data_IF_282277474210
#
_entry.id   IF_282277474210
#
_cell.length_a   1.000
_cell.length_b   1.000
_cell.length_c   1.000
_cell.angle_alpha   90.00
_cell.angle_beta   90.00
_cell.angle_gamma   90.00
#
_symmetry.space_group_name_H-M   'P 1'
#
loop_
_entity.id
_entity.type
_entity.pdbx_description
1 polymer ?
#
# COMPACT_ATOMS: atom_id res chain seq x y z
N UNK A 1 -6.15 27.33 66.25
CA UNK A 1 -4.97 26.99 67.14
C UNK A 1 -4.45 25.48 66.88
N UNK A 2 -4.37 24.50 67.08
CA UNK A 2 -3.93 22.65 66.60
C UNK A 2 -4.00 22.62 64.95
N UNK A 3 -4.86 23.03 64.10
CA UNK A 3 -5.16 22.80 62.72
C UNK A 3 -4.30 23.65 61.91
N UNK A 4 -4.00 25.14 62.06
CA UNK A 4 -3.45 26.46 61.91
C UNK A 4 -1.80 25.58 61.98
N UNK A 5 -1.75 25.35 62.83
CA UNK A 5 -0.13 25.23 63.09
C UNK A 5 0.78 23.76 62.52
N UNK A 6 -0.51 22.54 62.68
CA UNK A 6 -0.10 21.57 61.35
C UNK A 6 -0.48 21.48 59.97
N UNK A 7 -1.11 22.83 59.56
CA UNK A 7 -1.18 23.16 58.30
C UNK A 7 0.30 24.11 58.06
N UNK A 8 0.67 25.11 58.72
CA UNK A 8 1.97 25.62 58.90
C UNK A 8 3.29 24.45 58.44
N UNK A 9 3.57 23.61 59.52
CA UNK A 9 4.44 22.80 59.47
C UNK A 9 4.28 21.38 58.01
N UNK A 10 2.97 21.32 57.73
CA UNK A 10 3.03 20.50 56.65
C UNK A 10 3.71 21.25 55.07
N UNK A 11 3.55 23.17 55.26
CA UNK A 11 3.60 23.92 54.07
C UNK A 11 5.34 23.58 54.21
N UNK A 12 6.06 24.44 55.40
CA UNK A 12 7.71 23.90 55.89
C UNK A 12 7.74 22.35 55.31
N UNK A 13 7.78 21.65 55.85
CA UNK A 13 7.46 20.18 55.31
C UNK A 13 7.76 20.21 53.52
N UNK A 14 6.89 20.54 52.97
CA UNK A 14 6.95 20.84 51.70
C UNK A 14 7.53 21.48 50.98
N UNK A 15 8.85 22.98 51.62
CA UNK A 15 9.39 23.55 50.96
C UNK A 15 11.05 22.61 50.94
N UNK A 16 10.59 21.95 52.22
CA UNK A 16 11.98 21.38 52.60
C UNK A 16 12.15 19.95 51.11
N UNK A 17 11.12 19.50 51.31
CA UNK A 17 10.84 18.44 50.05
C UNK A 17 10.87 18.99 48.55
N UNK A 18 10.46 20.20 48.34
CA UNK A 18 10.92 21.22 46.68
C UNK A 18 12.45 21.16 47.46
N UNK A 19 13.14 21.60 48.06
CA UNK A 19 14.77 22.20 47.95
C UNK A 19 15.42 20.89 47.97
N UNK A 20 15.26 19.02 48.55
CA UNK A 20 15.85 18.31 48.73
C UNK A 20 15.22 17.80 46.98
N UNK A 21 14.49 18.44 46.16
CA UNK A 21 14.08 17.98 44.85
C UNK A 21 15.17 18.66 43.80
N UNK A 22 15.66 20.03 44.15
CA UNK A 22 16.08 20.74 43.58
C UNK A 22 17.77 20.62 42.73
N UNK A 23 18.43 19.63 43.49
CA UNK A 23 20.12 19.53 43.76
C UNK A 23 20.31 18.45 44.53
N UNK A 24 21.35 17.62 43.94
CA UNK A 24 22.19 16.49 44.71
C UNK A 24 22.45 17.44 46.14
N UNK A 25 22.50 16.84 46.90
CA UNK A 25 22.77 17.60 48.19
C UNK A 25 24.07 17.12 48.73
N UNK A 26 24.96 17.72 49.48
CA UNK A 26 26.15 17.12 50.31
C UNK A 26 25.87 17.20 51.48
N UNK A 27 26.49 15.93 52.33
CA UNK A 27 26.25 16.21 53.66
C UNK A 27 26.24 16.84 54.80
N UNK A 28 26.82 18.63 54.16
CA UNK A 28 26.37 19.46 55.22
C UNK A 28 25.20 19.71 55.13
N UNK A 29 24.28 20.03 53.80
CA UNK A 29 23.06 20.11 53.28
C UNK A 29 22.15 19.24 53.99
N UNK A 30 22.87 17.92 53.42
CA UNK A 30 21.55 16.55 54.53
C UNK A 30 22.01 16.82 55.83
N UNK A 31 22.91 17.50 56.50
CA UNK A 31 22.94 17.07 57.96
C UNK A 31 21.58 18.92 58.46
N UNK A 32 21.91 19.65 58.06
CA UNK A 32 20.88 20.64 57.81
C UNK A 32 19.77 20.35 57.92
N UNK A 33 19.35 19.92 56.91
CA UNK A 33 17.81 19.07 56.84
C UNK A 33 17.49 18.33 57.68
N UNK A 34 18.23 17.29 58.44
CA UNK A 34 18.02 16.65 59.55
C UNK A 34 17.73 17.23 60.55
N UNK A 35 18.54 18.07 61.15
CA UNK A 35 18.02 19.39 62.11
C UNK A 35 16.61 19.86 62.27
N UNK A 36 16.54 20.44 60.71
CA UNK A 36 15.08 21.31 60.44
C UNK A 36 13.98 20.38 60.62
N UNK A 37 14.26 19.01 60.15
CA UNK A 37 13.48 17.75 59.84
C UNK A 37 12.85 17.37 61.71
N UNK A 38 14.16 17.59 62.24
CA UNK A 38 14.09 17.34 63.81
C UNK A 38 12.96 18.19 64.85
N UNK A 39 13.36 19.12 64.10
CA UNK A 39 12.71 20.49 64.96
C UNK A 39 11.22 20.39 64.44
N UNK A 40 10.93 20.22 62.86
CA UNK A 40 9.67 20.28 62.86
C UNK A 40 8.60 19.09 62.97
N UNK A 41 9.41 18.03 63.63
CA UNK A 41 8.40 16.68 64.07
C UNK A 41 8.55 17.17 65.19
N UNK A 42 8.31 17.92 66.02
CA UNK A 42 8.42 18.30 67.78
C UNK A 42 7.19 17.36 67.74
N UNK A 43 6.57 17.74 69.26
CA UNK A 43 5.18 17.80 69.61
C UNK A 43 4.03 16.68 68.82
N UNK A 44 4.85 15.86 68.30
CA UNK A 44 3.92 14.48 67.59
C UNK A 44 3.47 14.97 66.28
N UNK A 45 4.08 16.04 65.64
CA UNK A 45 3.54 16.37 63.83
C UNK A 45 3.50 15.07 63.45
N UNK A 46 1.95 15.16 62.53
CA UNK A 46 1.83 13.95 61.75
C UNK A 46 1.40 15.02 60.21
N UNK A 47 2.68 14.60 59.34
CA UNK A 47 2.69 15.07 58.03
C UNK A 47 0.88 14.85 57.34
N UNK A 48 0.92 15.11 56.37
CA UNK A 48 -0.38 14.74 55.64
C UNK A 48 -0.09 13.99 54.33
N UNK A 49 -0.19 12.50 54.19
CA UNK A 49 0.27 11.96 53.33
C UNK A 49 -0.44 12.44 51.85
N UNK A 50 -1.57 12.87 51.85
CA UNK A 50 -2.34 13.25 51.03
C UNK A 50 -2.16 14.72 49.68
N UNK A 51 -0.87 15.19 50.54
CA UNK A 51 -0.63 16.34 49.84
C UNK A 51 0.68 15.85 49.03
N UNK A 52 1.20 14.38 49.39
CA UNK A 52 2.87 13.88 48.26
C UNK A 52 2.55 13.60 46.72
N UNK A 53 0.79 13.20 46.96
CA UNK A 53 0.67 12.93 45.16
C UNK A 53 0.76 13.86 44.53
N UNK A 54 0.06 15.44 44.27
CA UNK A 54 0.22 16.71 43.86
C UNK A 54 1.60 17.11 43.71
N UNK A 55 2.28 17.01 44.89
CA UNK A 55 3.93 17.92 44.75
C UNK A 55 4.89 16.61 43.94
N UNK A 56 4.58 15.62 44.10
CA UNK A 56 5.46 14.33 42.95
C UNK A 56 4.69 14.22 41.55
N UNK A 57 3.62 14.97 41.42
CA UNK A 57 2.92 15.50 40.18
C UNK A 57 3.21 16.73 39.58
N UNK A 58 3.42 17.65 40.37
CA UNK A 58 3.89 19.16 40.36
C UNK A 58 5.60 18.95 40.31
N UNK A 59 6.47 18.26 40.16
CA UNK A 59 7.93 17.91 40.56
C UNK A 59 8.41 17.38 39.55
N UNK A 60 7.39 16.37 38.50
CA UNK A 60 7.72 15.82 37.68
C UNK A 60 6.99 16.34 36.00
N UNK A 61 6.58 17.40 36.18
CA UNK A 61 6.31 18.29 34.97
C UNK A 61 7.38 18.60 34.21
N UNK A 62 7.20 18.74 32.92
CA UNK A 62 8.43 18.35 32.07
C UNK A 62 8.70 20.12 32.25
N UNK A 63 9.84 20.97 32.07
CA UNK A 63 10.67 22.54 32.38
C UNK A 63 10.79 22.83 33.68
N UNK A 64 10.53 22.02 34.70
CA UNK A 64 10.73 22.50 36.12
C UNK A 64 12.28 22.22 36.54
N UNK A 65 12.41 22.78 37.52
CA UNK A 65 14.02 22.60 38.21
C UNK A 65 14.23 21.56 39.08
N UNK A 66 12.98 20.37 39.45
CA UNK A 66 12.92 19.55 40.30
C UNK A 66 13.53 18.27 39.86
N UNK A 67 14.02 17.33 40.35
CA UNK A 67 14.15 15.80 40.08
C UNK A 67 13.61 14.98 41.53
N UNK A 68 12.26 14.04 41.46
CA UNK A 68 12.66 12.68 41.81
C UNK A 68 13.25 11.68 42.38
N UNK A 69 14.21 11.77 41.57
CA UNK A 69 15.51 11.29 41.74
C UNK A 69 16.12 11.47 43.17
N UNK A 70 16.38 13.26 42.55
CA UNK A 70 17.12 13.80 43.59
C UNK A 70 16.44 13.71 45.06
N UNK A 71 15.23 14.24 45.24
CA UNK A 71 14.20 13.48 46.60
C UNK A 71 14.53 12.56 46.72
N UNK A 72 14.61 11.48 46.42
CA UNK A 72 14.86 10.32 46.63
C UNK A 72 15.86 9.91 47.38
N UNK A 73 17.20 9.95 46.78
CA UNK A 73 17.84 9.97 47.00
C UNK A 73 18.37 10.85 48.00
N UNK A 74 18.07 12.16 48.24
CA UNK A 74 18.65 12.86 49.07
C UNK A 74 17.71 12.75 50.68
N UNK A 75 16.34 12.25 50.32
CA UNK A 75 15.77 11.89 51.26
C UNK A 75 15.99 10.55 52.52
N UNK A 76 16.53 9.28 51.60
CA UNK A 76 17.32 7.88 51.84
C UNK A 76 18.79 8.24 52.57
N UNK A 77 19.38 9.15 51.89
CA UNK A 77 20.83 9.44 52.81
C UNK A 77 20.30 10.40 54.14
N UNK A 78 19.59 11.26 54.07
CA UNK A 78 19.20 11.95 55.77
C UNK A 78 18.54 10.98 56.30
N UNK A 79 18.13 9.56 56.13
CA UNK A 79 17.08 8.44 56.78
C UNK A 79 18.40 7.77 56.81
N UNK A 80 19.20 7.23 56.43
CA UNK A 80 20.50 6.62 56.66
C UNK A 80 21.38 7.12 57.66
N UNK A 81 21.18 8.56 57.27
CA UNK A 81 22.15 9.11 58.51
C UNK A 81 21.45 9.52 59.86
N UNK A 82 20.32 9.66 59.67
CA UNK A 82 19.53 9.75 61.63
C UNK A 82 19.59 8.10 61.66
N UNK A 83 19.38 6.71 60.77
CA UNK A 83 19.15 5.24 61.24
C UNK A 83 20.42 5.23 61.93
N UNK A 84 22.10 6.08 61.64
CA UNK A 84 23.11 5.53 62.24
C UNK A 84 23.35 6.28 63.57
N UNK A 85 23.18 7.63 63.50
CA UNK A 85 22.64 8.20 64.74
C UNK A 85 22.18 7.18 66.13
N UNK A 86 20.77 7.37 65.73
CA UNK A 86 20.12 5.98 66.49
C UNK A 86 20.43 4.62 66.69
N UNK A 87 21.32 4.15 65.95
CA UNK A 87 22.01 2.83 66.37
C UNK A 87 23.39 3.08 67.28
N UNK A 88 24.31 4.27 67.26
CA UNK A 88 24.77 4.72 67.80
C UNK A 88 24.66 5.10 69.35
N UNK A 89 23.31 5.01 69.72
CA UNK A 89 22.79 5.51 70.82
C UNK A 89 23.13 7.20 71.20
N UNK A 90 23.67 7.80 70.17
CA UNK A 90 23.43 9.55 70.18
C UNK A 90 22.47 10.18 69.68
N UNK A 91 21.63 10.49 71.32
CA UNK A 91 20.70 11.29 71.66
C UNK A 91 19.93 12.10 70.53
N UNK A 92 21.00 12.65 69.58
CA UNK A 92 20.77 13.85 68.61
C UNK A 92 19.23 13.43 68.05
N UNK A 93 19.15 12.64 67.32
CA UNK A 93 17.89 12.02 66.25
C UNK A 93 16.91 11.19 66.83
N UNK A 94 17.06 10.72 68.30
CA UNK A 94 15.81 9.42 68.04
C UNK A 94 15.22 9.82 68.56
N UNK A 95 14.04 11.26 68.35
CA UNK A 95 12.74 11.08 68.31
C UNK A 95 12.13 11.13 66.68
N UNK A 96 13.43 11.82 65.91
CA UNK A 96 13.11 11.96 64.17
C UNK A 96 13.22 10.60 63.33
N UNK A 97 14.13 9.50 63.93
CA UNK A 97 13.76 8.14 63.38
C UNK A 97 12.55 7.08 62.63
N UNK A 98 11.48 7.37 63.49
CA UNK A 98 10.20 6.65 63.59
C UNK A 98 9.59 7.45 62.09
N UNK A 99 9.51 9.25 62.71
CA UNK A 99 8.29 9.94 61.66
C UNK A 99 9.08 10.06 60.38
N UNK A 100 10.45 9.98 60.43
CA UNK A 100 11.51 10.40 58.99
C UNK A 100 11.26 8.79 57.93
N UNK A 101 11.28 7.78 58.60
CA UNK A 101 10.84 6.65 58.37
C UNK A 101 9.49 6.51 57.31
N UNK A 102 8.59 6.99 57.97
CA UNK A 102 7.41 7.00 57.58
C UNK A 102 7.51 8.16 56.14
N UNK A 103 7.85 9.13 56.70
CA UNK A 103 7.92 10.16 55.43
C UNK A 103 8.61 9.66 54.01
N UNK A 104 9.71 9.17 54.02
CA UNK A 104 11.01 8.08 53.12
C UNK A 104 10.01 7.01 52.46
N UNK A 105 9.13 6.31 53.48
CA UNK A 105 8.56 5.46 52.35
C UNK A 105 7.23 5.67 52.02
N UNK A 106 6.39 6.96 52.48
CA UNK A 106 5.74 7.84 52.00
C UNK A 106 5.91 8.26 50.62
N UNK A 107 6.73 9.16 50.84
CA UNK A 107 7.43 9.87 49.54
C UNK A 107 7.74 8.72 48.34
N UNK A 108 8.45 7.66 48.29
CA UNK A 108 9.33 6.67 47.73
C UNK A 108 8.02 6.38 47.19
N UNK A 109 6.69 5.46 48.08
CA UNK A 109 5.45 4.89 47.16
C UNK A 109 4.49 5.75 46.69
N UNK A 110 4.84 6.94 46.37
CA UNK A 110 4.27 8.31 45.88
C UNK A 110 4.81 8.26 44.36
N UNK A 111 6.13 8.60 44.49
CA UNK A 111 7.19 8.46 43.51
C UNK A 111 7.38 6.72 42.44
N UNK A 112 6.94 5.77 43.14
CA UNK A 112 6.67 4.21 42.46
C UNK A 112 5.29 4.68 41.66
N UNK A 113 4.32 4.87 42.04
CA UNK A 113 2.57 5.06 42.06
C UNK A 113 2.83 6.39 40.57
N UNK A 114 3.49 7.21 41.18
CA UNK A 114 3.87 8.08 39.76
C UNK A 114 4.55 7.30 38.49
N UNK A 115 5.41 7.02 38.58
CA UNK A 115 6.12 6.01 37.73
C UNK A 115 5.53 4.66 37.06
N UNK A 116 4.45 4.25 37.44
CA UNK A 116 4.10 3.31 36.89
C UNK A 116 2.76 4.16 36.33
N UNK A 117 1.91 5.40 36.70
CA UNK A 117 0.85 5.93 35.50
C UNK A 117 1.84 7.01 34.52
N UNK A 118 2.84 7.21 34.76
CA UNK A 118 3.37 8.06 33.47
C UNK A 118 3.71 6.62 32.58
N UNK A 119 4.53 5.75 33.01
CA UNK A 119 4.62 4.61 31.81
C UNK A 119 3.30 4.35 31.35
N UNK A 120 2.23 4.01 32.38
CA UNK A 120 0.98 3.63 31.64
C UNK A 120 0.25 4.67 30.36
N UNK A 121 0.65 5.92 30.83
CA UNK A 121 0.16 6.99 29.66
C UNK A 121 0.71 7.19 28.49
N UNK A 122 2.16 6.69 28.51
CA UNK A 122 3.04 6.66 27.65
C UNK A 122 2.89 5.30 26.20
N UNK A 123 2.34 4.25 27.18
CA UNK A 123 1.54 2.91 26.43
C UNK A 123 0.46 3.09 25.28
N UNK A 124 -0.56 4.15 26.58
CA UNK A 124 -2.31 4.39 25.85
C UNK A 124 -1.23 5.19 24.64
N UNK A 125 -0.66 6.45 24.83
CA UNK A 125 -0.11 7.26 23.68
C UNK A 125 0.50 6.81 22.04
N UNK A 126 1.09 5.65 22.62
CA UNK A 126 1.74 4.67 21.57
C UNK A 126 1.07 4.02 21.14
N UNK A 127 -0.07 3.04 21.66
CA UNK A 127 -1.26 2.50 21.13
C UNK A 127 -2.26 3.87 20.02
N UNK A 128 -2.34 4.61 20.56
CA UNK A 128 -3.68 5.18 19.73
C UNK A 128 -2.54 5.95 18.59
N UNK A 129 -1.12 6.04 18.69
CA UNK A 129 -0.36 6.37 17.13
C UNK A 129 -0.66 5.44 16.36
N UNK A 130 -0.44 4.04 16.95
CA UNK A 130 -0.04 2.74 16.16
C UNK A 130 -1.80 2.42 15.67
N UNK A 131 -2.57 2.50 16.18
CA UNK A 131 -4.02 2.72 15.66
C UNK A 131 -4.21 3.22 14.30
N UNK A 132 -3.51 4.77 14.99
CA UNK A 132 -3.70 5.26 13.86
C UNK A 132 -3.07 5.54 12.85
N UNK A 133 -2.24 4.77 12.39
CA UNK A 133 -1.13 4.19 11.82
C UNK A 133 -1.80 2.50 10.97
N UNK A 134 -2.30 1.98 11.79
CA UNK A 134 -3.45 0.94 11.02
C UNK A 134 -4.68 1.00 10.40
N UNK A 135 -5.07 2.29 10.66
CA UNK A 135 -6.11 2.81 9.70
C UNK A 135 -5.67 3.24 8.51
N UNK A 136 -4.95 3.41 8.64
CA UNK A 136 -4.25 3.98 7.30
C UNK A 136 -3.86 3.12 6.56
N UNK A 137 -2.82 2.19 7.23
CA UNK A 137 -2.62 0.94 6.56
C UNK A 137 -3.78 0.22 5.65
N UNK A 138 -4.45 0.10 6.81
CA UNK A 138 -6.03 -0.50 6.46
C UNK A 138 -6.50 0.20 5.33
N UNK A 139 -6.95 1.39 5.08
CA UNK A 139 -7.20 2.10 3.73
C UNK A 139 -6.40 2.26 2.69
N UNK A 140 -5.37 2.08 2.90
CA UNK A 140 -4.63 1.74 1.57
C UNK A 140 -4.08 0.18 1.12
N UNK A 141 -4.12 -0.62 2.25
CA UNK A 141 -5.07 -2.16 1.75
C UNK A 141 -6.52 -2.40 0.84
N UNK A 142 -7.19 -1.65 1.59
CA UNK A 142 -8.69 -1.75 0.91
C UNK A 142 -8.24 -1.04 -0.63
N UNK A 143 -8.23 0.16 -0.47
CA UNK A 143 -7.69 1.01 -2.05
C UNK A 143 -7.09 0.25 -2.85
N UNK A 144 -5.98 -0.68 -2.66
CA UNK A 144 -5.08 -1.10 -3.64
C UNK A 144 -6.11 -2.61 -4.08
N UNK A 145 -6.94 -3.18 -3.12
CA UNK A 145 -8.31 -4.40 -3.28
C UNK A 145 -8.73 -3.82 -4.25
N UNK A 146 -9.39 -2.45 -4.37
CA UNK A 146 -10.15 -2.32 -5.15
C UNK A 146 -9.91 -2.17 -6.81
N UNK A 147 -8.69 -1.61 -6.45
CA UNK A 147 -7.78 -1.48 -8.40
C UNK A 147 -7.85 -2.93 -8.39
N UNK A 148 -7.03 -3.76 -7.98
CA UNK A 148 -7.13 -4.99 -7.90
C UNK A 148 -7.94 -5.78 -8.91
N UNK A 149 -9.52 -5.53 -8.00
CA UNK A 149 -10.57 -6.33 -8.69
C UNK A 149 -10.90 -5.15 -9.95
N UNK A 150 -10.91 -4.40 -9.76
CA UNK A 150 -11.12 -3.29 -11.13
C UNK A 150 -10.38 -4.03 -12.38
N UNK A 151 -9.54 -4.07 -12.08
CA UNK A 151 -8.40 -4.70 -13.05
C UNK A 151 -8.77 -6.67 -13.12
N UNK A 152 -8.83 -7.21 -12.48
CA UNK A 152 -9.56 -8.36 -12.67
C UNK A 152 -10.90 -8.43 -13.32
N UNK A 153 -11.82 -7.63 -13.17
CA UNK A 153 -13.29 -7.08 -13.83
C UNK A 153 -13.02 -6.98 -15.32
N UNK A 154 -11.92 -6.21 -15.43
CA UNK A 154 -11.65 -5.36 -16.93
C UNK A 154 -10.84 -6.58 -17.80
N UNK A 155 -10.04 -7.29 -16.91
CA UNK A 155 -9.18 -8.93 -17.66
C UNK A 155 -10.25 -9.56 -18.05
N UNK A 156 -11.26 -10.17 -17.32
CA UNK A 156 -12.51 -10.71 -17.40
C UNK A 156 -13.15 -10.94 -18.80
N UNK A 157 -13.39 -9.63 -18.96
CA UNK A 157 -14.11 -8.98 -19.80
C UNK A 157 -13.42 -9.39 -20.92
N UNK A 158 -12.12 -9.01 -21.43
CA UNK A 158 -11.20 -8.65 -22.47
C UNK A 158 -11.08 -10.37 -22.96
N UNK A 159 -11.13 -10.93 -21.96
CA UNK A 159 -10.95 -12.95 -21.77
C UNK A 159 -11.77 -13.19 -22.40
N UNK A 160 -13.30 -12.79 -22.46
CA UNK A 160 -14.85 -13.19 -23.16
C UNK A 160 -14.53 -12.82 -23.78
N UNK A 161 -14.44 -11.71 -24.11
CA UNK A 161 -14.18 -11.10 -26.23
C UNK A 161 -13.25 -12.14 -26.90
N UNK A 162 -12.50 -11.98 -26.08
CA UNK A 162 -11.06 -13.00 -26.90
C UNK A 162 -11.96 -14.61 -27.48
N UNK A 163 -11.69 -14.82 -26.21
CA UNK A 163 -13.30 -16.24 -26.46
C UNK A 163 -14.00 -16.41 -27.53
N UNK A 164 -14.74 -15.44 -27.22
CA UNK A 164 -15.97 -15.18 -28.57
C UNK A 164 -15.59 -14.86 -30.08
N UNK A 165 -14.34 -14.08 -29.80
CA UNK A 165 -13.39 -13.80 -31.62
C UNK A 165 -12.72 -15.59 -31.56
N UNK A 166 -12.32 -15.92 -31.01
CA UNK A 166 -11.71 -17.56 -31.57
C UNK A 166 -12.96 -18.49 -31.53
N UNK A 167 -14.06 -18.61 -31.21
CA UNK A 167 -15.24 -19.06 -31.45
C UNK A 167 -15.63 -18.58 -32.96
N UNK A 168 -15.95 -17.78 -33.06
CA UNK A 168 -16.42 -17.06 -33.98
C UNK A 168 -15.66 -17.22 -35.21
N UNK A 169 -14.19 -17.19 -35.41
CA UNK A 169 -13.24 -17.48 -36.18
C UNK A 169 -13.25 -18.93 -36.81
N UNK A 170 -13.33 -19.80 -35.65
CA UNK A 170 -13.24 -21.38 -35.80
C UNK A 170 -14.32 -21.61 -36.81
N UNK A 171 -15.79 -21.39 -35.98
CA UNK A 171 -17.37 -21.65 -36.83
C UNK A 171 -16.79 -20.96 -38.18
N UNK A 172 -16.72 -20.18 -38.72
CA UNK A 172 -16.15 -19.32 -39.86
C UNK A 172 -15.88 -20.48 -40.79
N UNK A 173 -14.47 -20.54 -40.37
CA UNK A 173 -13.56 -21.90 -41.07
C UNK A 173 -14.07 -22.70 -41.27
N UNK A 174 -14.59 -23.44 -40.45
CA UNK A 174 -14.79 -24.53 -40.38
C UNK A 174 -16.41 -25.00 -41.66
N UNK A 175 -17.28 -23.72 -41.57
CA UNK A 175 -18.16 -23.39 -42.24
C UNK A 175 -17.85 -23.51 -43.55
N UNK A 176 -16.75 -22.61 -43.88
CA UNK A 176 -16.15 -21.98 -45.10
C UNK A 176 -15.68 -23.43 -45.32
N UNK A 177 -14.87 -24.20 -44.92
CA UNK A 177 -14.34 -25.52 -45.23
C UNK A 177 -14.98 -26.44 -45.68
N UNK A 178 -16.57 -26.64 -44.87
CA UNK A 178 -17.73 -27.60 -45.17
C UNK A 178 -18.09 -27.61 -46.39
N UNK A 179 -18.58 -26.15 -46.33
CA UNK A 179 -19.36 -25.37 -47.73
C UNK A 179 -18.47 -25.60 -49.34
N UNK A 180 -16.80 -25.03 -49.40
CA UNK A 180 -15.95 -25.68 -50.31
C UNK A 180 -15.87 -27.13 -50.49
N UNK A 181 -15.65 -27.87 -49.49
CA UNK A 181 -16.01 -29.23 -49.80
C UNK A 181 -17.24 -30.15 -50.39
N UNK A 182 -18.49 -29.16 -50.05
CA UNK A 182 -19.85 -29.69 -50.79
C UNK A 182 -19.88 -29.36 -52.34
N UNK A 183 -19.22 -28.18 -52.42
CA UNK A 183 -19.39 -27.43 -53.58
C UNK A 183 -18.79 -28.18 -54.82
N UNK A 184 -17.13 -28.75 -54.47
CA UNK A 184 -16.53 -29.38 -55.41
C UNK A 184 -17.09 -30.69 -55.31
N UNK A 185 -17.35 -31.45 -54.78
CA UNK A 185 -18.02 -32.89 -55.25
C UNK A 185 -19.22 -32.62 -55.89
N UNK A 186 -19.58 -31.19 -55.77
CA UNK A 186 -21.07 -31.43 -57.21
C UNK A 186 -20.54 -31.30 -58.33
N UNK A 187 -18.96 -31.04 -58.44
CA UNK A 187 -18.25 -30.77 -59.60
C UNK A 187 -17.74 -32.16 -60.38
N UNK A 188 -18.34 -32.97 -60.08
CA UNK A 188 -17.63 -34.69 -60.90
C UNK A 188 -17.68 -34.98 -61.69
N UNK A 189 -18.26 -34.03 -62.69
CA UNK A 189 -18.49 -34.53 -64.64
C UNK A 189 -18.22 -32.65 -64.86
N UNK A 190 -17.99 -32.10 -64.41
CA UNK A 190 -17.55 -30.91 -65.42
C UNK A 190 -15.92 -31.10 -65.76
N UNK A 191 -15.72 -30.38 -66.84
CA UNK A 191 -14.17 -30.32 -67.53
C UNK A 191 -12.99 -29.77 -66.45
N UNK A 192 -11.77 -30.19 -66.70
CA UNK A 192 -11.05 -29.82 -65.65
C UNK A 192 -10.41 -28.09 -65.76
N UNK A 193 -10.25 -27.80 -67.06
CA UNK A 193 -10.50 -26.20 -66.67
C UNK A 193 -11.68 -25.20 -66.38
N UNK A 194 -12.89 -25.72 -66.20
CA UNK A 194 -14.21 -24.87 -65.34
C UNK A 194 -14.06 -25.57 -63.46
N UNK A 195 -13.32 -26.48 -63.50
CA UNK A 195 -13.24 -26.73 -61.93
C UNK A 195 -11.90 -26.05 -61.55
N UNK A 196 -10.84 -25.96 -62.25
CA UNK A 196 -9.36 -25.30 -62.30
C UNK A 196 -10.11 -23.86 -62.18
N UNK A 197 -11.16 -22.81 -62.92
CA UNK A 197 -11.29 -21.66 -62.33
C UNK A 197 -12.29 -21.42 -60.57
N UNK A 198 -12.98 -22.73 -61.03
CA UNK A 198 -13.90 -22.59 -59.85
C UNK A 198 -12.88 -22.70 -58.01
N UNK A 199 -12.03 -23.32 -58.46
CA UNK A 199 -11.38 -23.69 -56.92
C UNK A 199 -10.23 -22.12 -57.01
N UNK A 200 -10.05 -21.48 -58.12
CA UNK A 200 -9.66 -20.22 -58.23
C UNK A 200 -10.39 -18.92 -57.43
N UNK A 201 -11.51 -19.45 -57.87
CA UNK A 201 -12.53 -18.16 -57.40
C UNK A 201 -13.08 -18.30 -55.76
N UNK A 202 -13.21 -19.55 -55.67
CA UNK A 202 -13.16 -20.37 -53.88
C UNK A 202 -11.95 -19.84 -53.53
N UNK A 203 -10.79 -20.40 -53.85
CA UNK A 203 -9.55 -19.64 -52.67
C UNK A 203 -9.55 -17.86 -52.68
N UNK A 204 -10.05 -17.33 -53.77
CA UNK A 204 -10.19 -15.40 -53.80
C UNK A 204 -10.96 -15.18 -53.03
N UNK A 205 -12.30 -16.02 -52.52
CA UNK A 205 -13.81 -15.50 -51.89
C UNK A 205 -12.97 -15.80 -50.20
N UNK A 206 -12.53 -16.83 -50.27
CA UNK A 206 -11.99 -17.49 -48.74
C UNK A 206 -11.05 -16.21 -48.48
N UNK A 207 -9.72 -16.30 -49.02
CA UNK A 207 -8.53 -15.23 -48.35
C UNK A 207 -9.09 -13.91 -48.22
N UNK A 208 -10.18 -13.62 -48.99
CA UNK A 208 -10.84 -12.34 -48.68
C UNK A 208 -12.04 -12.30 -47.48
N UNK A 209 -12.46 -13.50 -47.17
CA UNK A 209 -13.38 -13.75 -45.96
C UNK A 209 -12.03 -13.84 -44.70
N UNK A 210 -11.42 -14.48 -44.90
CA UNK A 210 -10.05 -14.72 -43.74
C UNK A 210 -9.82 -13.22 -43.15
N UNK A 211 -9.04 -12.70 -44.25
CA UNK A 211 -9.07 -11.09 -44.29
C UNK A 211 -9.66 -10.51 -43.30
N UNK A 212 -11.04 -10.36 -43.75
CA UNK A 212 -12.21 -9.90 -43.54
C UNK A 212 -12.55 -9.49 -41.98
N UNK A 213 -11.84 -10.97 -41.46
CA UNK A 213 -12.35 -11.77 -40.02
C UNK A 213 -11.48 -10.99 -39.26
N UNK A 214 -9.88 -11.13 -39.65
CA UNK A 214 -8.82 -10.88 -38.84
C UNK A 214 -9.08 -9.07 -38.98
N UNK A 215 -9.47 -8.53 -40.04
CA UNK A 215 -9.73 -6.91 -39.97
C UNK A 215 -10.28 -6.22 -38.71
N UNK A 216 -11.86 -7.20 -38.77
CA UNK A 216 -13.02 -7.22 -37.53
C UNK A 216 -12.01 -7.49 -35.95
N UNK A 217 -11.19 -8.41 -35.92
CA UNK A 217 -10.58 -8.95 -34.72
C UNK A 217 -9.48 -7.93 -34.28
N UNK A 218 -8.93 -6.92 -35.50
CA UNK A 218 -7.66 -6.26 -35.04
C UNK A 218 -8.78 -4.88 -34.78
N UNK A 219 -9.60 -4.65 -35.28
CA UNK A 219 -10.47 -3.23 -34.43
C UNK A 219 -11.50 -3.88 -33.51
N UNK A 220 -11.70 -4.89 -32.98
CA UNK A 220 -11.92 -5.05 -31.91
C UNK A 220 -11.22 -5.41 -30.50
N UNK A 221 -9.72 -6.27 -30.68
CA UNK A 221 -9.14 -5.79 -30.20
C UNK A 221 -8.24 -4.68 -29.34
N UNK A 222 -8.55 -3.69 -30.59
CA UNK A 222 -7.60 -2.47 -30.64
C UNK A 222 -6.03 -2.53 -31.17
N UNK A 223 -5.85 -3.57 -31.88
CA UNK A 223 -4.76 -4.16 -32.68
C UNK A 223 -4.64 -3.83 -33.64
N UNK A 224 -3.81 -3.08 -34.62
CA UNK A 224 -3.62 -2.49 -36.11
C UNK A 224 -3.47 -3.95 -36.49
N UNK A 225 -3.90 -4.52 -37.47
CA UNK A 225 -2.96 -5.37 -38.09
C UNK A 225 -2.51 -4.56 -39.43
N UNK A 226 -2.71 -4.16 -39.81
CA UNK A 226 -1.40 -3.15 -40.99
C UNK A 226 0.01 -3.10 -40.96
N UNK A 227 0.41 -3.59 -41.55
CA UNK A 227 1.73 -3.70 -41.15
C UNK A 227 2.16 -2.21 -41.10
N UNK A 228 3.53 -2.04 -40.15
CA UNK A 228 3.65 -0.91 -39.81
C UNK A 228 4.52 0.11 -40.88
N UNK A 229 3.75 0.61 -42.00
CA UNK A 229 4.44 1.81 -42.90
C UNK A 229 4.90 3.55 -42.47
N UNK A 230 6.33 3.43 -42.49
CA UNK A 230 7.12 4.59 -42.41
C UNK A 230 7.21 5.22 -43.41
N UNK A 231 6.10 5.73 -44.23
CA UNK A 231 6.32 6.44 -45.39
C UNK A 231 5.31 7.28 -45.79
N UNK A 232 5.93 8.81 -45.62
CA UNK A 232 4.37 10.08 -45.15
C UNK A 232 3.54 9.62 -45.96
N UNK A 233 3.31 8.97 -47.15
CA UNK A 233 2.05 9.28 -48.01
C UNK A 233 1.38 7.93 -48.00
N UNK A 234 1.47 6.82 -46.47
CA UNK A 234 0.59 5.96 -45.92
C UNK A 234 -0.28 6.75 -45.13
N UNK A 235 -0.33 7.93 -44.20
CA UNK A 235 -1.54 8.30 -43.11
C UNK A 235 -2.29 9.41 -43.84
N UNK A 236 -4.15 9.17 -43.16
CA UNK A 236 -4.88 10.03 -43.76
C UNK A 236 -4.08 11.74 -43.73
N UNK A 237 -4.34 12.49 -44.26
CA UNK A 237 -4.04 14.41 -43.83
C UNK A 237 -4.71 14.70 -43.03
N UNK A 238 -4.11 15.83 -42.72
CA UNK A 238 -4.72 16.31 -41.54
C UNK A 238 -6.52 16.77 -41.80
N UNK A 239 -7.06 16.85 -42.88
CA UNK A 239 -8.48 16.73 -42.82
C UNK A 239 -9.01 15.58 -42.76
N UNK A 240 -8.67 14.36 -42.64
CA UNK A 240 -9.12 12.80 -42.88
C UNK A 240 -8.55 12.20 -44.52
N UNK A 241 -8.16 13.09 -45.05
CA UNK A 241 -8.61 12.64 -47.05
C UNK A 241 -7.59 11.88 -47.10
N UNK A 242 -7.53 10.45 -47.45
CA UNK A 242 -6.58 9.70 -47.97
C UNK A 242 -5.79 10.55 -49.14
N UNK A 243 -4.11 10.42 -48.75
CA UNK A 243 -3.19 11.19 -49.37
C UNK A 243 -2.93 10.33 -50.85
N UNK A 244 -3.30 9.17 -51.07
CA UNK A 244 -2.82 7.88 -51.77
C UNK A 244 -4.15 7.44 -52.47
N UNK A 245 -4.08 6.54 -53.70
CA UNK A 245 -4.95 6.16 -54.33
C UNK A 245 -5.25 5.00 -53.13
N UNK A 246 -6.51 4.18 -53.41
CA UNK A 246 -6.93 3.07 -52.91
C UNK A 246 -5.93 1.47 -53.41
N UNK A 247 -5.75 1.82 -54.17
CA UNK A 247 -4.94 0.34 -54.46
C UNK A 247 -3.52 0.54 -53.96
N UNK A 248 -2.78 1.63 -53.70
CA UNK A 248 -1.54 2.21 -53.15
C UNK A 248 -1.39 1.72 -51.59
N UNK A 249 -2.57 2.30 -51.15
CA UNK A 249 -2.90 2.39 -49.81
C UNK A 249 -2.72 0.57 -49.15
N UNK A 250 -3.78 -0.20 -50.20
CA UNK A 250 -3.62 -1.50 -49.82
C UNK A 250 -2.66 -2.24 -50.05
N UNK A 251 -1.58 -2.25 -51.13
CA UNK A 251 -0.58 -2.85 -51.35
C UNK A 251 0.68 -2.11 -50.22
N UNK A 252 0.63 -0.95 -49.84
CA UNK A 252 1.74 -1.05 -48.65
C UNK A 252 1.09 -1.06 -46.80
N UNK A 253 -0.32 -0.92 -46.86
CA UNK A 253 -0.67 -1.33 -45.62
C UNK A 253 -0.32 -3.02 -45.23
N UNK A 254 -0.75 -3.92 -46.30
CA UNK A 254 -1.50 -4.88 -46.09
C UNK A 254 -1.17 -5.63 -47.54
N UNK A 255 0.43 -5.92 -47.87
CA UNK A 255 1.16 -6.18 -48.99
C UNK A 255 0.88 -7.67 -49.24
N UNK A 256 0.90 -8.73 -48.17
CA UNK A 256 0.70 -10.02 -48.28
C UNK A 256 -0.65 -10.46 -49.19
N UNK A 257 -1.78 -9.11 -48.86
CA UNK A 257 -3.17 -9.54 -49.32
C UNK A 257 -3.24 -9.13 -50.63
N UNK A 258 -2.99 -8.49 -50.65
CA UNK A 258 -2.59 -7.40 -52.06
C UNK A 258 -1.63 -8.47 -53.11
N UNK A 259 -0.61 -9.13 -52.65
CA UNK A 259 0.62 -9.62 -53.50
C UNK A 259 -0.61 -11.60 -54.06
N UNK A 260 -1.19 -11.65 -52.68
CA UNK A 260 -1.49 -13.09 -52.54
C UNK A 260 -3.13 -13.09 -53.84
N UNK A 261 -3.75 -12.23 -53.59
CA UNK A 261 -5.15 -11.50 -54.36
C UNK A 261 -5.00 -11.06 -55.73
N UNK A 262 -3.12 -10.56 -56.44
CA UNK A 262 -3.28 -10.37 -57.28
C UNK A 262 -2.46 -11.62 -58.55
N UNK A 263 -1.87 -12.62 -57.30
CA UNK A 263 -1.44 -13.81 -58.08
C UNK A 263 -2.44 -14.46 -58.41
N UNK A 264 -3.16 -14.46 -57.52
CA UNK A 264 -4.62 -15.42 -57.82
C UNK A 264 -5.68 -15.12 -58.97
N UNK A 265 -5.76 -13.71 -59.26
CA UNK A 265 -6.29 -13.57 -60.11
C UNK A 265 -5.61 -13.32 -61.69
N UNK A 266 -4.03 -13.59 -61.87
CA UNK A 266 -3.37 -13.95 -62.75
C UNK A 266 -3.75 -15.29 -63.22
N UNK A 267 -3.49 -16.39 -62.07
CA UNK A 267 -3.84 -17.65 -62.35
C UNK A 267 -5.52 -17.77 -62.86
N UNK A 268 -6.65 -17.01 -62.36
CA UNK A 268 -7.72 -17.29 -63.17
C UNK A 268 -7.68 -16.86 -64.75
N UNK A 269 -7.12 -15.61 -64.52
CA UNK A 269 -6.93 -14.98 -66.17
C UNK A 269 -6.00 -15.98 -67.13
N UNK A 270 -5.12 -16.90 -67.02
CA UNK A 270 -4.10 -17.79 -66.88
C UNK A 270 -5.01 -19.03 -67.55
N UNK A 271 -6.00 -19.61 -66.89
CA UNK A 271 -6.89 -20.29 -66.67
C UNK A 271 -7.64 -20.52 -68.49
N UNK A 272 -8.41 -19.29 -68.05
CA UNK A 272 -9.47 -18.60 -68.87
C UNK A 272 -8.69 -18.68 -70.33
N UNK A 273 -7.25 -18.24 -70.27
CA UNK A 273 -6.69 -18.30 -71.35
C UNK A 273 -5.97 -19.76 -72.05
N UNK A 274 -5.78 -20.47 -71.55
CA UNK A 274 -5.46 -21.72 -71.67
C UNK A 274 -6.86 -23.16 -71.99
N UNK A 275 -8.06 -22.19 -71.52
CA UNK A 275 -9.10 -22.64 -72.34
C UNK A 275 -9.53 -22.77 -73.59
N UNK A 276 -8.95 -21.32 -73.67
CA UNK A 276 -9.77 -20.35 -75.30
C UNK A 276 -8.34 -20.95 -76.10
N UNK A 277 -7.26 -21.65 -75.83
CA UNK A 277 -6.36 -22.02 -76.83
C UNK A 277 -6.38 -23.48 -76.46
N UNK A 278 -7.05 -23.88 -75.96
CA UNK A 278 -7.56 -25.17 -75.98
C UNK A 278 -8.97 -26.13 -77.04
N UNK A 279 -9.69 -25.14 -77.12
CA UNK A 279 -10.83 -24.79 -77.84
C UNK A 279 -10.53 -24.48 -79.20
N UNK A 280 -9.79 -23.90 -79.18
CA UNK A 280 -8.84 -23.05 -80.55
C UNK A 280 -7.86 -24.43 -81.21
N UNK A 281 -7.14 -25.26 -80.58
CA UNK A 281 -6.02 -25.88 -80.59
C UNK A 281 -6.07 -27.50 -80.55
N UNK A 282 -6.77 -28.07 -79.86
CA UNK A 282 -7.67 -29.58 -79.66
C UNK A 282 -6.91 -30.28 -78.82
N UNK A 283 -6.11 -30.06 -77.95
CA UNK A 283 -4.97 -30.53 -77.45
C UNK A 283 -4.67 -31.21 -76.24
N UNK A 284 -5.90 -30.87 -75.28
CA UNK A 284 -6.11 -31.82 -74.21
C UNK A 284 -7.69 -31.98 -73.82
N UNK A 285 -7.69 -33.44 -73.31
CA UNK A 285 -8.78 -34.02 -73.12
C UNK A 285 -10.13 -33.09 -72.55
N UNK A 286 -11.20 -33.05 -73.00
CA UNK A 286 -12.63 -32.20 -71.93
C UNK A 286 -12.92 -32.70 -71.00
#
# INVERSE_FOLDING_TARGET
>A
MLLEESLRRQQELSSLLYEMASSCMDDVQLRSVAIKLKTLYTSNFRHNYSQFFPMIVEMSQEGNDYSLEYLSTNLEAVRAMVEESYLKDEKEFTTLYRPLSKLSDHINLEIGRYSYYSQNEQKVLDLERKNLMLQTELRNATTALEKAQEKVSTMQTELISVLSIFAAIVLAFSGSISFLGNALSGMTQVTVFKSAFFVLLCGFVIMNLIFLMMYIVGKITGRSIYARCKTEKCTCGKDGSPACNGLKRLRKRLPYIYWINVMLIILMIVDIILWCCNINFWLLPL
#
